data_IF_564793099390
#
_entry.id   IF_564793099390
#
_cell.length_a   1.000
_cell.length_b   1.000
_cell.length_c   1.000
_cell.angle_alpha   90.00
_cell.angle_beta   90.00
_cell.angle_gamma   90.00
#
_symmetry.space_group_name_H-M   'P 1'
#
loop_
_entity.id
_entity.type
_entity.pdbx_description
1 polymer ?
#
# COMPACT_ATOMS: atom_id res chain seq x y z
N UNK A 1 -16.27 -29.99 8.82
CA UNK A 1 -16.09 -29.65 10.34
C UNK A 1 -14.90 -28.34 10.58
N UNK A 2 -14.36 -27.76 10.38
CA UNK A 2 -12.91 -27.56 10.93
C UNK A 2 -13.98 -25.34 11.29
N UNK A 3 -15.25 -25.34 10.31
CA UNK A 3 -16.13 -24.13 10.63
C UNK A 3 -16.77 -24.26 11.73
N UNK A 4 -17.47 -25.96 12.00
CA UNK A 4 -18.26 -25.96 13.15
C UNK A 4 -17.33 -25.58 14.63
N UNK A 5 -16.25 -26.00 14.62
CA UNK A 5 -15.10 -25.87 15.78
C UNK A 5 -14.56 -23.81 16.04
N UNK A 6 -15.33 -23.29 15.54
CA UNK A 6 -15.30 -22.03 15.10
C UNK A 6 -13.67 -21.63 15.03
N UNK A 7 -12.78 -22.43 13.54
CA UNK A 7 -11.37 -22.07 13.45
C UNK A 7 -11.70 -22.55 11.58
N UNK A 8 -10.92 -22.23 10.70
CA UNK A 8 -11.00 -22.12 9.36
C UNK A 8 -9.77 -22.02 8.65
N UNK A 9 -8.91 -23.11 7.99
CA UNK A 9 -7.77 -22.77 7.49
C UNK A 9 -8.25 -22.24 5.93
N UNK A 10 -7.35 -20.32 5.85
CA UNK A 10 -7.98 -19.65 4.63
C UNK A 10 -7.09 -19.85 3.57
N UNK A 11 -5.81 -20.34 4.04
CA UNK A 11 -4.75 -21.18 3.09
C UNK A 11 -4.37 -21.78 3.44
N UNK A 12 -3.82 -22.75 2.69
CA UNK A 12 -3.00 -23.68 2.83
C UNK A 12 -1.56 -23.14 2.65
N UNK A 13 -0.75 -23.59 3.83
CA UNK A 13 0.84 -23.37 4.11
C UNK A 13 1.36 -21.75 4.53
N UNK A 14 -0.16 -21.06 4.62
CA UNK A 14 0.17 -19.81 5.70
C UNK A 14 0.49 -19.88 7.00
N UNK A 15 0.42 -21.12 7.39
CA UNK A 15 0.85 -20.86 9.18
C UNK A 15 0.04 -20.63 10.01
N UNK A 16 -1.18 -19.93 9.82
CA UNK A 16 -2.28 -19.70 10.71
C UNK A 16 -3.78 -20.09 10.18
N UNK A 17 -4.80 -19.66 11.01
CA UNK A 17 -6.20 -20.02 10.87
C UNK A 17 -6.66 -18.97 11.17
N UNK A 18 -7.92 -18.74 10.82
CA UNK A 18 -9.01 -17.79 10.69
C UNK A 18 -9.73 -18.19 12.20
N UNK A 19 -9.98 -17.46 12.95
CA UNK A 19 -11.40 -17.31 13.94
C UNK A 19 -12.48 -17.30 13.56
N UNK A 20 -13.70 -18.09 14.05
CA UNK A 20 -15.31 -17.90 13.50
C UNK A 20 -16.16 -18.21 14.36
N UNK A 21 -17.05 -18.22 14.53
CA UNK A 21 -18.10 -18.53 15.23
C UNK A 21 -17.91 -20.12 15.40
N UNK A 22 -17.88 -21.11 16.77
CA UNK A 22 -18.21 -22.33 16.98
C UNK A 22 -19.62 -22.75 16.88
N UNK A 23 -19.79 -23.72 16.97
CA UNK A 23 -21.14 -24.63 16.40
C UNK A 23 -21.66 -25.24 18.12
N UNK A 24 -20.85 -25.76 18.57
CA UNK A 24 -20.92 -26.79 19.96
C UNK A 24 -20.36 -25.96 21.02
N UNK A 25 -20.94 -26.28 22.10
CA UNK A 25 -20.81 -25.01 23.29
C UNK A 25 -19.22 -25.82 23.97
N UNK A 26 -18.83 -27.06 23.53
CA UNK A 26 -17.56 -27.27 24.12
C UNK A 26 -17.40 -28.26 23.06
N UNK A 27 -15.58 -28.23 22.34
CA UNK A 27 -14.88 -29.14 21.76
C UNK A 27 -13.55 -29.23 22.04
N UNK A 28 -13.30 -30.62 22.02
CA UNK A 28 -11.97 -31.56 22.43
C UNK A 28 -11.21 -32.09 21.11
N UNK A 29 -10.22 -30.96 20.81
CA UNK A 29 -9.30 -32.04 19.39
C UNK A 29 -8.29 -32.24 19.99
N UNK A 30 -7.83 -33.51 19.76
CA UNK A 30 -6.21 -33.47 19.96
C UNK A 30 -5.38 -33.82 18.41
N UNK A 31 -4.56 -32.89 18.55
CA UNK A 31 -4.30 -32.31 17.73
C UNK A 31 -3.41 -33.47 17.01
N UNK A 32 -3.04 -33.75 15.82
CA UNK A 32 -2.25 -35.25 14.83
C UNK A 32 -0.36 -34.74 15.07
N UNK A 33 0.28 -35.35 14.40
CA UNK A 33 1.54 -35.08 14.25
C UNK A 33 1.81 -33.47 14.43
N UNK A 34 3.09 -33.05 14.80
CA UNK A 34 3.11 -31.81 14.51
C UNK A 34 4.85 -31.50 15.00
N UNK A 35 5.52 -31.21 13.77
CA UNK A 35 6.79 -31.39 13.87
C UNK A 35 7.56 -32.93 13.90
N UNK A 36 8.24 -33.62 14.75
CA UNK A 36 8.64 -34.78 14.97
C UNK A 36 7.83 -35.66 16.41
N UNK A 37 6.91 -34.73 16.82
CA UNK A 37 5.85 -34.82 17.57
C UNK A 37 4.73 -35.22 17.70
N UNK A 38 3.67 -36.02 18.50
CA UNK A 38 2.52 -35.79 19.09
C UNK A 38 2.07 -33.96 19.05
N UNK A 39 1.09 -33.42 18.75
CA UNK A 39 0.43 -32.35 19.19
C UNK A 39 -0.26 -32.50 20.34
N UNK A 40 -0.84 -31.65 21.20
CA UNK A 40 -1.63 -31.39 22.42
C UNK A 40 -3.04 -31.52 22.43
N UNK A 41 -3.74 -31.62 23.26
CA UNK A 41 -4.95 -31.72 23.09
C UNK A 41 -5.40 -30.02 23.60
N UNK A 42 -6.55 -29.74 22.17
CA UNK A 42 -7.24 -28.24 22.08
C UNK A 42 -8.41 -28.38 22.42
N UNK A 43 -9.08 -27.67 23.92
CA UNK A 43 -9.95 -27.35 24.26
C UNK A 43 -11.16 -25.99 23.54
N UNK A 44 -11.92 -26.04 23.16
CA UNK A 44 -12.70 -24.71 22.51
C UNK A 44 -14.25 -24.97 23.13
N UNK A 45 -14.51 -23.59 23.83
CA UNK A 45 -15.65 -23.72 24.47
C UNK A 45 -15.83 -22.41 23.75
N UNK A 46 -17.88 -22.37 24.37
CA UNK A 46 -18.53 -21.37 23.82
C UNK A 46 -19.86 -21.55 24.46
N UNK A 47 -20.35 -21.56 26.12
CA UNK A 47 -20.99 -22.16 26.48
C UNK A 47 -22.59 -21.80 25.98
N UNK A 48 -22.52 -20.75 25.56
CA UNK A 48 -24.33 -19.82 25.26
C UNK A 48 -24.60 -20.00 23.55
N UNK A 49 -23.56 -20.60 23.16
CA UNK A 49 -23.98 -20.66 21.66
C UNK A 49 -24.72 -21.47 21.31
N UNK A 50 -26.11 -20.56 20.37
CA UNK A 50 -27.41 -21.37 19.87
C UNK A 50 -27.52 -20.53 18.83
N UNK A 51 -28.69 -21.09 18.07
CA UNK A 51 -28.67 -20.74 16.61
C UNK A 51 -29.05 -18.95 16.46
N UNK A 52 -29.66 -18.64 17.82
CA UNK A 52 -29.50 -17.41 17.97
C UNK A 52 -28.44 -16.14 18.86
N UNK A 53 -27.55 -17.42 19.22
CA UNK A 53 -26.56 -16.83 19.87
C UNK A 53 -25.05 -17.37 19.12
N UNK A 54 -24.82 -16.35 18.35
CA UNK A 54 -23.66 -16.69 16.96
C UNK A 54 -22.52 -15.75 16.57
N UNK A 55 -22.84 -14.70 17.23
CA UNK A 55 -21.49 -13.42 17.32
C UNK A 55 -20.40 -13.62 17.95
N UNK A 56 -19.46 -13.33 17.87
CA UNK A 56 -18.68 -13.41 18.60
C UNK A 56 -18.22 -12.10 19.26
N UNK A 57 -18.22 -12.36 20.32
CA UNK A 57 -18.09 -10.85 21.10
C UNK A 57 -16.76 -10.81 21.62
N UNK A 58 -16.18 -11.60 21.92
CA UNK A 58 -14.84 -11.87 22.43
C UNK A 58 -13.85 -13.31 22.23
N UNK A 59 -12.68 -13.63 22.43
CA UNK A 59 -11.74 -14.64 22.46
C UNK A 59 -10.68 -14.65 23.33
N UNK A 60 -10.54 -15.74 24.22
CA UNK A 60 -9.57 -15.74 24.69
C UNK A 60 -8.81 -16.79 24.77
N UNK A 61 -7.67 -16.88 24.49
CA UNK A 61 -6.28 -18.23 23.74
C UNK A 61 -5.66 -18.05 25.62
N UNK A 62 -5.90 -19.66 26.07
CA UNK A 62 -4.98 -19.68 27.50
C UNK A 62 -5.17 -19.01 28.53
N UNK A 63 -6.73 -18.45 28.45
CA UNK A 63 -7.09 -16.99 29.55
C UNK A 63 -6.62 -16.25 29.06
N UNK A 64 -5.72 -15.30 28.08
CA UNK A 64 -5.51 -14.19 27.92
C UNK A 64 -6.79 -13.83 26.78
N UNK A 65 -7.12 -12.56 26.88
CA UNK A 65 -7.41 -11.55 25.65
C UNK A 65 -6.67 -11.94 24.45
N UNK A 66 -7.67 -12.20 23.36
CA UNK A 66 -7.38 -12.03 22.15
C UNK A 66 -8.32 -11.25 21.08
N UNK A 67 -7.83 -10.13 20.50
CA UNK A 67 -8.36 -9.43 19.69
C UNK A 67 -7.92 -9.79 18.06
N UNK A 68 -6.92 -10.31 17.60
CA UNK A 68 -7.21 -10.96 16.02
C UNK A 68 -7.90 -11.58 15.86
N UNK A 69 -8.50 -11.88 14.62
CA UNK A 69 -9.53 -12.50 14.24
C UNK A 69 -8.73 -14.36 13.70
N UNK A 70 -7.41 -14.49 14.08
CA UNK A 70 -6.65 -15.57 13.60
C UNK A 70 -6.07 -15.82 14.68
N UNK A 71 -5.28 -17.15 14.46
CA UNK A 71 -4.41 -17.84 15.51
C UNK A 71 -3.18 -18.16 14.14
N UNK A 72 -1.78 -18.44 14.89
CA UNK A 72 -1.06 -18.77 14.61
C UNK A 72 -0.88 -20.45 14.76
N UNK A 73 -0.57 -21.53 13.80
CA UNK A 73 -0.57 -23.18 13.94
C UNK A 73 0.15 -23.26 15.24
N UNK A 74 0.85 -22.47 15.39
CA UNK A 74 2.62 -22.61 16.48
C UNK A 74 1.45 -22.35 18.10
N UNK A 75 0.62 -21.17 17.90
CA UNK A 75 -0.10 -20.94 19.53
C UNK A 75 -0.91 -22.10 19.74
N UNK A 76 -1.31 -23.13 18.89
CA UNK A 76 -2.34 -23.92 19.00
C UNK A 76 -1.83 -25.57 18.96
N UNK A 77 -1.21 -25.54 17.84
CA UNK A 77 -0.30 -27.14 17.99
C UNK A 77 0.00 -27.72 19.39
N UNK A 78 0.37 -26.81 20.43
CA UNK A 78 0.95 -27.54 21.66
C UNK A 78 -0.47 -27.94 22.46
N UNK A 79 -1.54 -28.04 21.94
CA UNK A 79 -2.78 -27.84 22.94
C UNK A 79 -3.26 -26.59 23.57
N UNK A 80 -3.88 -26.81 24.52
CA UNK A 80 -4.65 -25.28 25.14
C UNK A 80 -5.45 -25.09 24.93
N UNK A 81 -6.38 -24.09 25.42
CA UNK A 81 -7.63 -23.50 25.20
C UNK A 81 -8.32 -22.12 24.38
N UNK A 82 -9.19 -22.52 23.76
CA UNK A 82 -10.05 -21.44 23.45
C UNK A 82 -11.25 -20.98 23.44
N UNK A 83 -11.29 -20.28 24.19
CA UNK A 83 -12.83 -19.58 24.91
C UNK A 83 -13.46 -18.46 24.42
N UNK A 84 -14.27 -18.59 23.50
CA UNK A 84 -15.38 -17.78 22.91
C UNK A 84 -16.23 -17.35 23.95
N UNK A 85 -16.70 -15.99 23.83
CA UNK A 85 -18.36 -15.30 24.30
C UNK A 85 -18.87 -15.06 22.75
N UNK A 86 -20.10 -15.45 23.27
CA UNK A 86 -20.94 -15.27 21.70
C UNK A 86 -22.25 -14.63 22.56
N UNK A 87 -23.35 -13.92 21.63
CA UNK A 87 -24.07 -12.97 21.54
C UNK A 87 -24.89 -12.64 20.39
N UNK A 88 -25.96 -12.18 20.42
CA UNK A 88 -26.98 -12.38 19.65
C UNK A 88 -27.18 -11.12 18.43
N UNK A 89 -25.92 -10.17 18.66
CA UNK A 89 -25.73 -9.35 17.47
C UNK A 89 -24.27 -8.95 17.22
N UNK A 90 -23.60 -8.75 16.09
CA UNK A 90 -22.50 -8.12 15.48
C UNK A 90 -21.89 -7.65 16.71
N UNK A 91 -20.44 -7.90 16.64
CA UNK A 91 -19.58 -6.82 17.78
C UNK A 91 -18.44 -6.28 17.14
N UNK A 92 -17.91 -5.54 17.71
CA UNK A 92 -16.35 -4.66 17.24
C UNK A 92 -15.18 -5.38 17.52
N UNK A 93 -15.29 -6.71 17.99
CA UNK A 93 -14.64 -7.72 17.90
C UNK A 93 -13.99 -8.16 16.81
N UNK A 94 -12.02 -7.67 16.74
CA UNK A 94 -11.17 -8.39 15.57
C UNK A 94 -11.72 -7.48 14.50
N UNK A 95 -12.15 -6.17 14.82
CA UNK A 95 -12.35 -5.39 13.62
C UNK A 95 -11.27 -4.10 13.52
N UNK A 96 -10.00 -3.87 14.01
CA UNK A 96 -9.09 -3.48 14.39
C UNK A 96 -8.23 -3.90 12.92
N UNK A 97 -7.21 -2.79 12.02
CA UNK A 97 -6.44 -3.36 10.97
C UNK A 97 -5.42 -4.19 11.67
N UNK A 98 -4.81 -4.18 12.68
CA UNK A 98 -4.04 -5.07 13.33
C UNK A 98 -4.59 -6.39 13.55
N UNK A 99 -5.84 -6.59 13.94
CA UNK A 99 -6.75 -7.57 13.94
C UNK A 99 -7.12 -8.36 12.63
N UNK A 100 -6.75 -7.94 11.41
CA UNK A 100 -6.65 -8.63 10.42
C UNK A 100 -5.57 -9.81 10.16
N UNK A 101 -6.35 -11.32 9.58
CA UNK A 101 -4.97 -12.27 9.33
C UNK A 101 -3.94 -11.26 8.26
N UNK A 102 -2.89 -12.38 8.26
CA UNK A 102 -1.77 -12.30 7.40
C UNK A 102 -1.92 -12.39 5.98
N UNK A 103 -1.82 -11.39 5.15
CA UNK A 103 -1.93 -11.39 4.06
C UNK A 103 -0.24 -10.97 2.82
N UNK A 104 -0.48 -11.72 2.22
CA UNK A 104 0.87 -12.12 0.56
C UNK A 104 1.36 -10.75 -0.07
N UNK A 105 0.13 -9.74 0.13
CA UNK A 105 0.04 -8.39 -0.14
C UNK A 105 0.16 -7.18 0.92
N UNK A 106 0.27 -7.45 2.06
CA UNK A 106 1.07 -6.74 3.22
C UNK A 106 2.18 -6.42 2.54
N UNK A 107 2.42 -5.71 1.58
CA UNK A 107 3.72 -4.54 0.92
C UNK A 107 4.12 -3.59 2.30
N UNK A 108 5.13 -4.07 2.71
CA UNK A 108 6.36 -3.13 4.04
C UNK A 108 5.65 -1.82 3.38
N UNK A 109 5.10 -0.80 4.53
CA UNK A 109 4.86 0.64 4.29
C UNK A 109 6.40 1.16 4.23
N UNK A 110 5.95 1.97 2.88
CA UNK A 110 7.07 2.62 2.23
C UNK A 110 7.71 3.83 3.57
N UNK A 111 8.84 3.79 3.70
CA UNK A 111 9.30 4.27 4.89
C UNK A 111 9.97 5.82 4.36
N UNK A 112 10.50 7.05 5.32
CA UNK A 112 11.05 8.15 4.78
C UNK A 112 12.14 7.66 4.37
N UNK A 113 13.13 8.30 2.95
CA UNK A 113 14.09 8.37 2.25
C UNK A 113 15.02 9.66 2.48
N UNK A 114 14.24 10.37 2.85
CA UNK A 114 14.86 11.73 3.30
C UNK A 114 13.96 12.02 4.42
N UNK A 115 14.41 12.46 5.77
CA UNK A 115 13.77 13.63 6.13
C UNK A 115 14.18 15.13 6.06
N UNK A 116 13.97 16.03 6.21
CA UNK A 116 14.06 17.59 6.16
C UNK A 116 12.93 18.34 6.79
N UNK A 117 13.44 18.45 8.26
CA UNK A 117 12.43 18.30 9.47
C UNK A 117 11.56 17.98 9.11
N UNK A 118 9.98 18.36 9.41
CA UNK A 118 8.72 17.64 9.09
C UNK A 118 8.42 17.24 7.72
N UNK A 119 9.38 17.26 6.89
CA UNK A 119 9.12 16.23 5.36
C UNK A 119 9.49 15.27 5.25
N UNK A 120 8.77 14.10 5.00
CA UNK A 120 9.28 13.14 4.57
C UNK A 120 8.98 12.76 3.49
N UNK A 121 10.33 12.44 2.54
CA UNK A 121 10.33 12.45 1.52
C UNK A 121 10.13 10.51 1.05
N UNK A 122 8.94 10.02 0.47
CA UNK A 122 9.04 8.58 0.51
C UNK A 122 9.92 8.26 -0.55
N UNK A 123 10.31 6.78 -0.29
CA UNK A 123 11.21 5.79 -0.51
C UNK A 123 10.18 5.11 -1.56
N UNK A 124 9.84 5.28 -2.94
CA UNK A 124 9.35 4.95 -3.53
C UNK A 124 9.78 3.51 -4.68
N UNK A 125 11.51 3.39 -4.15
CA UNK A 125 11.93 2.25 -4.96
C UNK A 125 11.34 1.19 -5.72
N UNK A 126 10.64 0.16 -4.69
CA UNK A 126 9.84 -0.59 -4.79
C UNK A 126 8.63 -0.78 -5.32
N UNK A 127 7.94 0.32 -5.64
CA UNK A 127 7.12 0.71 -6.60
C UNK A 127 7.35 0.95 -8.10
N UNK A 128 8.48 1.45 -8.25
CA UNK A 128 8.34 1.83 -9.78
C UNK A 128 8.62 0.74 -10.20
N UNK A 129 8.19 1.14 -11.55
CA UNK A 129 7.63 -0.22 -12.36
C UNK A 129 8.13 0.50 -13.62
N UNK A 130 7.99 1.97 -13.92
CA UNK A 130 7.96 2.21 -15.72
C UNK A 130 9.49 3.08 -15.65
N UNK A 131 10.35 2.44 -16.55
CA UNK A 131 11.67 3.19 -16.62
C UNK A 131 11.12 4.63 -17.73
N UNK A 132 11.28 5.33 -17.62
CA UNK A 132 10.55 6.65 -18.17
C UNK A 132 11.10 7.74 -18.81
N UNK A 133 13.08 7.24 -18.49
CA UNK A 133 14.15 8.07 -19.21
C UNK A 133 14.98 7.34 -20.21
N UNK A 134 15.50 8.45 -20.73
CA UNK A 134 16.34 8.05 -21.90
C UNK A 134 17.61 8.52 -21.72
N UNK A 135 18.89 8.52 -22.42
CA UNK A 135 20.02 9.47 -22.77
C UNK A 135 20.40 9.51 -24.10
N UNK A 136 21.28 10.44 -24.59
CA UNK A 136 21.60 10.07 -26.14
C UNK A 136 22.12 9.31 -26.48
N UNK A 137 23.11 8.62 -25.37
CA UNK A 137 23.71 7.21 -26.05
C UNK A 137 22.89 6.20 -26.18
N UNK A 138 21.59 6.05 -25.12
CA UNK A 138 21.05 5.26 -25.44
C UNK A 138 20.01 5.47 -25.27
N UNK A 139 19.11 6.35 -26.73
CA UNK A 139 18.37 6.37 -26.98
C UNK A 139 16.99 5.35 -26.98
N UNK A 140 17.32 4.04 -26.95
CA UNK A 140 16.27 3.28 -26.49
C UNK A 140 15.76 2.51 -25.74
N UNK A 141 16.85 3.48 -24.36
CA UNK A 141 16.38 2.90 -22.74
C UNK A 141 15.16 4.16 -22.61
N UNK A 142 14.38 3.34 -21.76
CA UNK A 142 13.04 3.96 -21.18
C UNK A 142 11.91 4.06 -22.22
N UNK A 143 10.61 4.30 -21.77
CA UNK A 143 9.92 4.53 -22.43
C UNK A 143 8.55 4.71 -21.36
N UNK A 144 8.30 6.43 -21.41
CA UNK A 144 7.29 7.13 -20.81
C UNK A 144 6.25 7.15 -21.05
N UNK A 145 5.75 7.28 -22.44
CA UNK A 145 4.19 7.14 -23.12
C UNK A 145 4.25 5.82 -23.62
N UNK A 146 4.43 4.76 -23.64
CA UNK A 146 4.34 4.00 -24.49
C UNK A 146 4.68 3.70 -25.75
N UNK A 147 5.23 4.87 -26.71
CA UNK A 147 5.11 5.04 -28.06
C UNK A 147 6.64 5.31 -28.16
N UNK A 148 7.60 4.90 -27.73
CA UNK A 148 9.04 5.36 -27.30
C UNK A 148 9.65 6.70 -27.36
N UNK A 149 8.82 7.47 -26.33
CA UNK A 149 9.03 8.68 -25.57
C UNK A 149 9.70 8.63 -24.16
N UNK A 150 10.57 9.19 -24.32
CA UNK A 150 11.23 9.41 -22.61
C UNK A 150 11.53 10.59 -22.24
N UNK A 151 11.53 11.24 -20.84
CA UNK A 151 12.11 12.24 -20.40
C UNK A 151 13.81 12.11 -21.06
N UNK A 152 14.35 13.33 -21.15
CA UNK A 152 16.28 13.33 -20.86
C UNK A 152 16.29 12.94 -20.16
N UNK A 153 17.52 11.69 -19.83
CA UNK A 153 17.90 11.26 -18.41
C UNK A 153 18.88 12.78 -18.08
N UNK A 154 19.54 13.16 -18.47
CA UNK A 154 20.10 14.33 -18.52
C UNK A 154 20.01 15.70 -18.02
N UNK A 155 18.69 15.56 -17.88
CA UNK A 155 17.64 16.80 -17.60
C UNK A 155 17.15 16.61 -16.05
N UNK A 156 16.94 15.30 -16.14
CA UNK A 156 16.31 15.10 -14.36
C UNK A 156 17.82 15.11 -13.21
N UNK A 157 17.56 15.29 -11.95
CA UNK A 157 18.16 15.61 -11.01
C UNK A 157 19.07 14.17 -10.90
N UNK A 158 20.17 13.86 -10.14
CA UNK A 158 20.53 12.81 -9.73
C UNK A 158 20.20 12.07 -8.92
N UNK A 159 19.66 10.65 -8.95
CA UNK A 159 20.00 9.86 -7.61
C UNK A 159 19.58 10.60 -6.23
N UNK A 160 18.73 10.40 -5.45
CA UNK A 160 18.76 10.81 -3.86
C UNK A 160 18.13 12.26 -3.65
N UNK A 161 18.65 13.66 -2.95
CA UNK A 161 17.35 14.11 -2.36
C UNK A 161 17.49 15.18 -3.61
N UNK A 162 16.86 15.95 -4.16
CA UNK A 162 15.67 17.31 -4.85
C UNK A 162 15.07 18.07 -3.85
N UNK A 163 14.97 18.95 -4.47
CA UNK A 163 14.12 20.43 -3.54
C UNK A 163 13.44 21.35 -4.89
N UNK A 164 11.87 21.14 -4.77
CA UNK A 164 11.46 21.91 -5.60
C UNK A 164 10.28 22.75 -4.46
N UNK A 165 10.43 23.97 -5.38
CA UNK A 165 9.83 24.88 -4.67
C UNK A 165 9.28 24.65 -2.66
N UNK A 166 10.22 24.63 -2.10
CA UNK A 166 10.45 24.20 -0.84
C UNK A 166 9.84 23.02 -0.03
N UNK A 167 9.97 21.77 -1.40
CA UNK A 167 9.08 20.56 -0.75
C UNK A 167 10.73 19.66 -1.45
N UNK A 168 11.15 18.45 -0.70
CA UNK A 168 12.42 18.14 -0.48
C UNK A 168 11.57 16.12 -0.87
N UNK A 169 11.84 15.71 -1.99
CA UNK A 169 11.41 14.62 -2.98
C UNK A 169 12.92 13.96 -2.47
N UNK A 170 12.37 12.28 -2.62
CA UNK A 170 13.79 11.44 -3.00
C UNK A 170 13.66 10.89 -4.17
N UNK A 171 14.60 11.43 -5.18
CA UNK A 171 14.41 11.17 -6.69
C UNK A 171 15.33 9.73 -6.85
N UNK A 172 14.78 9.20 -8.19
CA UNK A 172 15.76 7.81 -8.60
C UNK A 172 16.84 7.94 -9.63
N UNK A 173 17.17 7.20 -9.67
CA UNK A 173 18.35 7.30 -10.88
C UNK A 173 17.59 7.69 -12.05
N UNK A 174 17.83 8.68 -13.08
CA UNK A 174 17.33 8.48 -14.43
C UNK A 174 18.43 8.04 -15.35
N UNK A 175 19.13 6.95 -15.05
CA UNK A 175 19.77 6.42 -16.19
C UNK A 175 19.91 5.22 -15.69
N UNK A 176 20.07 4.38 -16.58
CA UNK A 176 19.74 2.43 -17.07
C UNK A 176 18.42 2.78 -17.40
N UNK A 177 18.52 1.01 -17.11
CA UNK A 177 16.91 0.78 -17.63
C UNK A 177 16.00 0.18 -16.16
N UNK A 178 16.59 0.69 -15.01
CA UNK A 178 15.22 0.65 -14.10
C UNK A 178 14.46 1.22 -13.78
N UNK A 179 12.60 0.72 -13.22
CA UNK A 179 12.68 2.11 -13.23
C UNK A 179 12.14 2.76 -12.17
N UNK A 180 11.82 4.57 -13.16
CA UNK A 180 11.52 5.71 -12.38
C UNK A 180 10.65 6.55 -11.78
N UNK A 181 9.36 5.55 -12.53
CA UNK A 181 7.89 6.15 -12.38
C UNK A 181 7.10 5.22 -11.79
N UNK A 182 5.84 5.14 -10.62
CA UNK A 182 5.42 4.57 -10.19
C UNK A 182 4.08 4.78 -11.53
N UNK A 183 3.91 4.01 -11.70
CA UNK A 183 2.60 3.50 -12.66
C UNK A 183 1.12 3.68 -11.39
N UNK A 184 0.33 5.01 -12.07
CA UNK A 184 -0.78 4.72 -11.80
C UNK A 184 -1.80 3.53 -12.07
N UNK A 185 -3.10 3.62 -11.80
CA UNK A 185 -4.37 2.33 -11.51
C UNK A 185 -3.76 1.22 -10.66
N UNK A 186 -2.85 0.99 -10.25
CA UNK A 186 -2.39 -0.28 -9.17
C UNK A 186 -2.92 0.29 -8.18
N UNK A 187 -2.78 -1.16 -7.22
CA UNK A 187 -3.05 -1.05 -5.51
C UNK A 187 -2.77 -0.09 -5.00
N UNK A 188 -3.44 0.53 -3.87
CA UNK A 188 -3.14 1.14 -2.87
C UNK A 188 -1.29 1.53 -2.48
N UNK A 189 -0.75 2.44 -2.81
CA UNK A 189 0.67 2.12 -2.11
C UNK A 189 0.58 2.60 -0.70
N UNK A 190 1.32 2.24 0.54
CA UNK A 190 1.42 1.95 1.77
C UNK A 190 2.83 3.02 2.24
N UNK A 191 1.93 3.77 2.94
CA UNK A 191 2.99 4.93 3.48
C UNK A 191 3.66 4.91 4.76
N UNK A 192 4.82 5.93 4.99
CA UNK A 192 4.93 5.56 6.23
C UNK A 192 3.94 6.31 7.04
N UNK A 193 3.58 5.58 8.49
CA UNK A 193 2.75 6.11 9.34
C UNK A 193 3.33 7.23 10.12
N UNK A 194 2.39 8.45 9.58
CA UNK A 194 2.81 9.68 10.00
C UNK A 194 1.35 10.64 10.13
N UNK A 195 1.53 11.62 11.16
CA UNK A 195 0.23 12.49 11.11
C UNK A 195 0.91 13.93 11.04
N UNK A 196 0.56 14.09 9.53
CA UNK A 196 1.00 15.10 8.90
C UNK A 196 -0.47 16.31 8.00
N UNK A 197 -0.17 16.99 7.47
CA UNK A 197 -1.18 18.14 7.26
C UNK A 197 -1.53 18.07 5.43
N UNK A 198 -0.49 17.22 4.97
CA UNK A 198 -0.31 17.58 3.16
C UNK A 198 0.16 16.46 3.01
N UNK A 199 -0.04 15.29 1.67
CA UNK A 199 0.43 15.07 0.82
C UNK A 199 0.94 15.57 -0.09
N UNK A 200 2.17 15.74 -0.96
CA UNK A 200 2.41 16.81 -2.10
C UNK A 200 3.40 15.51 -3.07
N UNK A 201 2.93 15.65 -4.59
CA UNK A 201 2.89 14.50 -5.30
C UNK A 201 3.79 15.44 -6.65
N UNK A 202 4.72 14.23 -7.23
CA UNK A 202 5.12 15.15 -8.47
C UNK A 202 4.77 14.30 -9.81
N UNK A 203 4.23 14.53 -10.50
CA UNK A 203 3.74 13.62 -11.32
C UNK A 203 3.20 14.48 -12.77
N UNK A 204 3.28 13.38 -13.98
CA UNK A 204 2.71 13.83 -15.68
C UNK A 204 1.64 12.74 -15.73
N UNK A 205 0.94 13.10 -16.60
CA UNK A 205 0.21 12.03 -17.68
C UNK A 205 0.48 11.96 -19.08
N UNK A 206 0.35 11.02 -20.13
CA UNK A 206 0.54 10.59 -21.32
C UNK A 206 -0.39 10.64 -21.82
N UNK A 207 -0.56 11.12 -23.65
CA UNK A 207 -1.29 10.90 -24.23
C UNK A 207 -3.01 11.88 -24.07
N UNK A 208 -2.65 12.84 -23.49
CA UNK A 208 -3.23 13.75 -22.94
C UNK A 208 -3.46 14.20 -21.36
N UNK A 209 -3.84 15.16 -21.03
CA UNK A 209 -4.49 15.00 -19.49
C UNK A 209 -5.65 14.17 -19.02
N UNK A 210 -5.25 14.12 -17.48
CA UNK A 210 -6.43 12.86 -17.25
C UNK A 210 -6.62 13.81 -15.57
N UNK A 211 -7.83 13.67 -15.64
CA UNK A 211 -8.68 13.80 -14.30
C UNK A 211 -8.97 12.33 -13.53
N UNK A 212 -8.96 12.71 -12.14
CA UNK A 212 -8.95 11.57 -11.27
C UNK A 212 -8.25 11.49 -9.88
N UNK A 213 -9.00 10.61 -9.21
CA UNK A 213 -9.21 10.95 -7.59
C UNK A 213 -7.99 10.09 -6.86
N UNK A 214 -7.26 10.60 -6.20
CA UNK A 214 -6.70 10.24 -5.59
C UNK A 214 -7.22 10.06 -4.09
N UNK A 215 -7.49 9.11 -3.44
CA UNK A 215 -7.80 8.54 -2.08
C UNK A 215 -6.48 8.01 -0.79
N UNK A 216 -6.55 8.78 0.30
CA UNK A 216 -5.87 8.86 1.04
C UNK A 216 -6.91 7.64 2.15
N UNK A 217 -6.24 6.88 2.71
CA UNK A 217 -6.48 5.96 3.91
C UNK A 217 -5.69 6.17 5.35
N UNK A 218 -6.32 6.29 6.16
CA UNK A 218 -5.77 6.64 7.68
C UNK A 218 -5.91 4.58 8.27
N UNK A 219 -4.95 4.97 9.41
CA UNK A 219 -5.11 3.56 10.62
C UNK A 219 -6.04 3.21 11.06
N UNK A 220 -7.26 4.77 11.65
CA UNK A 220 -8.68 4.57 11.92
C UNK A 220 -9.53 4.01 10.83
N UNK A 221 -9.32 3.26 9.81
CA UNK A 221 -10.67 2.86 8.78
C UNK A 221 -10.94 4.10 8.07
N UNK A 222 -10.49 5.46 8.44
CA UNK A 222 -11.08 6.62 7.66
C UNK A 222 -10.78 6.99 6.22
N UNK A 223 -11.24 7.70 5.56
CA UNK A 223 -10.59 8.04 4.33
C UNK A 223 -11.14 9.55 4.15
N UNK A 224 -10.33 10.07 2.81
CA UNK A 224 -10.21 11.55 2.53
C UNK A 224 -9.45 11.26 0.70
N UNK A 225 -10.30 12.01 -0.03
CA UNK A 225 -10.20 12.15 -1.43
C UNK A 225 -10.31 13.32 -1.90
N UNK A 226 -9.38 13.41 -3.35
CA UNK A 226 -9.23 15.01 -3.80
C UNK A 226 -8.96 14.21 -5.11
N UNK A 227 -9.96 15.64 -6.24
CA UNK A 227 -9.42 15.07 -7.43
C UNK A 227 -8.55 15.63 -7.99
N UNK A 228 -7.71 15.51 -8.78
CA UNK A 228 -6.65 16.43 -9.45
C UNK A 228 -6.71 15.85 -11.15
N UNK A 229 -6.17 17.16 -11.81
CA UNK A 229 -6.42 17.05 -13.02
C UNK A 229 -4.50 17.11 -13.22
N UNK A 230 -4.58 16.00 -13.87
CA UNK A 230 -2.96 15.58 -14.64
C UNK A 230 -2.90 16.34 -15.47
N UNK A 231 -1.31 17.24 -15.89
CA UNK A 231 -1.27 17.61 -16.87
C UNK A 231 -0.65 16.39 -17.84
N UNK A 232 -0.63 16.55 -19.71
CA UNK A 232 -0.25 15.75 -20.27
C UNK A 232 1.73 16.52 -20.37
N UNK A 233 2.71 15.39 -20.06
CA UNK A 233 4.15 16.19 -20.12
C UNK A 233 4.06 16.95 -20.85
N UNK A 234 3.68 17.06 -22.08
CA UNK A 234 3.91 17.86 -23.06
C UNK A 234 3.10 18.93 -23.37
N UNK A 235 2.63 19.27 -21.94
CA UNK A 235 1.42 20.11 -21.98
C UNK A 235 1.66 21.42 -21.77
N UNK A 236 1.26 22.46 -22.64
CA UNK A 236 1.74 24.04 -23.18
C UNK A 236 1.77 24.29 -21.25
N UNK A 237 2.85 25.57 -21.27
CA UNK A 237 2.94 26.28 -20.34
C UNK A 237 1.63 27.01 -19.96
N UNK A 238 1.49 26.54 -18.36
CA UNK A 238 0.54 26.85 -17.57
C UNK A 238 -0.41 26.36 -17.80
N UNK A 239 -0.27 24.75 -17.75
CA UNK A 239 -1.43 23.75 -17.70
C UNK A 239 -1.11 23.13 -16.58
N UNK A 240 -0.03 23.32 -15.50
CA UNK A 240 -0.41 22.94 -14.14
C UNK A 240 0.85 23.42 -13.65
N UNK A 241 1.28 23.25 -12.11
CA UNK A 241 2.17 23.82 -11.64
C UNK A 241 3.41 23.17 -11.95
N UNK A 242 4.69 23.49 -12.94
CA UNK A 242 5.41 22.46 -13.19
C UNK A 242 6.83 22.83 -11.82
N UNK A 243 7.20 21.50 -11.55
CA UNK A 243 8.41 21.29 -10.60
C UNK A 243 9.55 21.06 -11.43
N UNK A 244 9.99 20.86 -12.70
CA UNK A 244 10.94 20.38 -13.61
C UNK A 244 10.20 20.61 -14.80
N UNK A 245 10.58 21.83 -15.55
CA UNK A 245 10.51 21.86 -16.85
C UNK A 245 11.64 21.54 -17.49
N UNK A 246 11.70 20.86 -18.82
CA UNK A 246 12.65 20.69 -19.83
C UNK A 246 12.41 21.28 -21.32
N UNK A 247 13.41 21.38 -21.78
CA UNK A 247 13.66 22.01 -23.68
C UNK A 247 12.57 20.75 -24.40
N UNK A 248 13.04 20.03 -24.41
CA UNK A 248 13.09 18.39 -25.21
C UNK A 248 12.59 17.06 -24.22
N UNK A 249 12.45 15.99 -25.44
CA UNK A 249 12.45 14.80 -24.94
C UNK A 249 13.26 13.69 -25.81
N UNK A 250 13.47 12.37 -25.95
CA UNK A 250 14.42 11.44 -26.07
C UNK A 250 12.98 10.55 -27.04
N UNK A 251 13.37 10.94 -28.60
CA UNK A 251 12.53 9.35 -29.08
C UNK A 251 13.73 8.22 -29.54
N UNK A 252 13.33 7.20 -29.14
CA UNK A 252 13.82 6.12 -29.43
C UNK A 252 14.13 5.78 -30.88
N UNK A 253 15.51 5.50 -30.82
CA UNK A 253 16.57 5.54 -31.98
C UNK A 253 16.61 6.90 -32.85
N UNK A 254 16.30 7.92 -32.19
CA UNK A 254 16.10 9.44 -33.09
C UNK A 254 16.92 10.23 -31.94
N UNK A 255 17.20 10.12 -30.87
CA UNK A 255 17.41 11.01 -30.21
C UNK A 255 16.97 12.29 -29.63
N UNK A 256 17.35 13.63 -29.41
CA UNK A 256 16.38 14.89 -28.56
C UNK A 256 15.87 15.19 -29.82
N UNK A 257 14.38 15.38 -29.45
CA UNK A 257 13.55 16.10 -30.25
C UNK A 257 12.63 16.36 -29.71
N UNK A 258 11.62 17.53 -29.70
CA UNK A 258 10.42 18.35 -29.07
C UNK A 258 9.23 17.32 -29.36
N UNK A 259 7.87 18.08 -28.65
CA UNK A 259 7.91 19.15 -27.73
C UNK A 259 8.97 19.68 -26.17
N UNK A 260 8.55 20.47 -25.45
CA UNK A 260 9.16 20.49 -24.32
C UNK A 260 8.57 19.58 -23.39
N UNK A 261 8.50 18.86 -22.25
CA UNK A 261 8.00 18.21 -21.36
C UNK A 261 8.59 18.42 -20.32
N UNK A 262 7.81 18.39 -19.05
CA UNK A 262 7.51 18.74 -17.93
C UNK A 262 7.20 17.52 -16.49
N UNK A 263 7.50 18.14 -15.40
CA UNK A 263 6.58 17.07 -14.31
C UNK A 263 6.28 18.22 -13.72
N UNK A 264 4.86 17.75 -12.61
CA UNK A 264 3.45 18.54 -12.48
C UNK A 264 3.84 18.38 -10.95
N UNK A 265 3.44 19.29 -10.09
CA UNK A 265 3.50 19.45 -8.51
C UNK A 265 1.74 19.58 -7.98
N UNK A 266 1.61 18.60 -6.97
CA UNK A 266 -0.02 18.58 -6.77
C UNK A 266 0.40 18.36 -5.04
N UNK A 267 -0.59 18.82 -4.27
CA UNK A 267 -1.08 18.93 -3.35
C UNK A 267 -2.39 18.16 -2.93
N UNK A 268 -2.18 17.42 -1.90
CA UNK A 268 -3.65 16.71 -1.31
C UNK A 268 -2.97 16.92 -0.42
N UNK A 269 -4.50 17.45 0.74
CA UNK A 269 -5.13 17.81 2.08
C UNK A 269 -5.22 16.65 2.62
N UNK A 270 -4.24 16.52 3.77
CA UNK A 270 -4.35 15.42 4.66
C UNK A 270 -5.23 15.78 6.47
N UNK A 271 -5.85 14.67 7.13
CA UNK A 271 -6.01 15.52 8.34
C UNK A 271 -5.42 15.12 9.42
N UNK A 272 -4.46 16.36 10.00
CA UNK A 272 -3.54 16.09 10.65
C UNK A 272 -3.71 15.31 12.42
N UNK A 273 -5.22 15.40 12.70
CA UNK A 273 -5.39 14.96 13.55
C UNK A 273 -5.49 12.99 13.33
N UNK A 274 -5.54 12.59 11.88
CA UNK A 274 -5.63 11.36 12.09
C UNK A 274 -3.92 10.75 11.53
N UNK A 275 -3.38 9.49 11.42
CA UNK A 275 -2.72 8.82 10.96
C UNK A 275 -2.61 8.42 9.89
N UNK A 276 -1.96 8.51 8.61
CA UNK A 276 -1.62 8.56 6.87
C UNK A 276 -1.33 6.37 7.25
N UNK A 277 -1.71 5.92 6.45
CA UNK A 277 -1.75 4.26 6.10
C UNK A 277 -1.16 4.66 4.84
N UNK A 278 -2.57 4.66 3.53
CA UNK A 278 -1.72 4.45 2.61
C UNK A 278 -2.36 5.98 1.86
N UNK A 279 -2.12 5.90 -0.01
CA UNK A 279 -2.89 6.91 -0.89
C UNK A 279 -2.83 5.90 -2.08
N UNK A 280 -3.93 5.83 -2.90
CA UNK A 280 -4.57 5.33 -3.91
C UNK A 280 -4.62 6.09 -4.82
N UNK A 281 -3.71 6.51 -5.94
CA UNK A 281 -3.53 7.07 -7.02
C UNK A 281 -4.77 6.52 -8.43
N UNK A 282 -4.99 7.62 -8.47
CA UNK A 282 -6.21 7.58 -10.20
C UNK A 282 -6.24 6.34 -10.48
N UNK A 283 -7.39 5.72 -11.04
CA UNK A 283 -7.40 4.77 -11.74
C UNK A 283 -7.06 4.62 -12.93
N UNK A 284 -6.52 5.51 -14.03
CA UNK A 284 -6.11 5.34 -15.32
C UNK A 284 -3.94 5.58 -15.06
N UNK A 285 -4.45 4.23 -15.85
CA UNK A 285 -2.63 4.23 -16.01
C UNK A 285 -1.56 5.11 -16.54
N UNK A 286 -2.43 5.86 -17.26
CA UNK A 286 -1.85 6.95 -18.18
C UNK A 286 -0.77 8.19 -17.23
N UNK A 287 -1.04 8.23 -16.09
CA UNK A 287 -0.87 8.84 -15.14
C UNK A 287 0.67 8.13 -14.35
N UNK A 288 1.46 9.00 -14.17
CA UNK A 288 3.21 8.46 -13.88
C UNK A 288 3.76 9.59 -12.25
N UNK A 289 4.05 8.88 -11.40
CA UNK A 289 4.13 9.20 -10.25
C UNK A 289 5.88 9.27 -10.12
N UNK A 290 6.35 10.66 -10.04
CA UNK A 290 7.86 10.45 -10.01
C UNK A 290 8.66 10.15 -8.53
N UNK A 291 7.53 11.37 -7.77
CA UNK A 291 8.23 11.55 -6.34
C UNK A 291 6.78 11.51 -5.20
N UNK A 292 6.99 11.10 -3.69
CA UNK A 292 5.57 11.75 -3.34
C UNK A 292 6.09 12.47 -1.60
N UNK A 293 5.93 13.16 -0.83
CA UNK A 293 6.45 13.87 0.01
C UNK A 293 5.12 14.39 1.11
N UNK A 294 5.24 13.78 2.19
CA UNK A 294 4.64 13.95 3.16
C UNK A 294 4.73 14.88 4.27
N UNK A 295 3.92 16.01 4.91
CA UNK A 295 4.74 17.09 5.39
C UNK A 295 3.64 17.76 6.01
#
# INVERSE_FOLDING_TARGET
MFSSLGLYPTMSGAGFLAVSSPQFPAATVRIGAWADRQGGTLTITAPDVSDTRRYVQSVRVDGRAHAPNWLTWQAIARGGSIAHTVGTSPSAWGTAVTDEPPSVNATPSHHCAVTAGAQCAVDLSAARATDGTATTAATREGDFDGAGWSYDAALLPPAGTVTWNGVTYSAPSPAGAAGNFVPAGGPALPLPTLRRGTLRLVAAAHHGPVTGTVTVRYTDGGTAATTLTVPDWCAPAGSGTAVLAMPHRIRAGQGVDGPPASLFGFTVALDPGRELRSVTLPADARIRVYAITVH
#
